data_IF_162869999323
#
_entry.id   IF_162869999323
#
_cell.length_a   1.000
_cell.length_b   1.000
_cell.length_c   1.000
_cell.angle_alpha   90.00
_cell.angle_beta   90.00
_cell.angle_gamma   90.00
#
_symmetry.space_group_name_H-M   'P 1'
#
loop_
_entity.id
_entity.type
_entity.pdbx_description
1 polymer ?
#
# COMPACT_ATOMS: atom_id res chain seq x y z
N UNK A 1 -12.37 -15.30 -29.10
CA UNK A 1 -12.02 -16.11 -27.87
C UNK A 1 -12.09 -15.15 -26.66
N UNK A 2 -12.76 -15.37 -25.90
CA UNK A 2 -12.97 -14.73 -24.74
C UNK A 2 -11.62 -14.41 -24.23
N UNK A 3 -10.91 -12.77 -23.47
CA UNK A 3 -10.05 -13.32 -22.84
C UNK A 3 -10.37 -12.13 -21.48
N UNK A 4 -9.46 -12.36 -20.26
CA UNK A 4 -9.57 -11.15 -19.39
C UNK A 4 -8.42 -10.17 -19.65
N UNK A 5 -8.16 -8.97 -19.71
CA UNK A 5 -7.31 -7.84 -20.43
C UNK A 5 -6.50 -7.49 -18.95
N UNK A 6 -7.00 -6.97 -17.80
CA UNK A 6 -6.75 -7.07 -16.78
C UNK A 6 -7.54 -7.37 -15.88
N UNK A 7 -7.01 -7.38 -14.08
CA UNK A 7 -7.60 -7.44 -12.89
C UNK A 7 -7.13 -6.46 -12.24
N UNK A 8 -8.15 -5.37 -11.59
CA UNK A 8 -7.82 -4.42 -10.75
C UNK A 8 -8.49 -4.61 -9.43
N UNK A 9 -7.84 -4.22 -8.44
CA UNK A 9 -7.66 -3.94 -6.96
C UNK A 9 -8.41 -2.51 -6.38
N UNK A 10 -9.22 -2.05 -5.94
CA UNK A 10 -9.90 -0.49 -5.87
C UNK A 10 -9.17 -0.04 -7.17
N UNK A 11 -9.68 0.26 -7.89
CA UNK A 11 -9.22 0.49 -9.22
C UNK A 11 -8.04 0.37 -9.92
N UNK A 12 -6.90 0.02 -8.88
CA UNK A 12 -5.03 -0.07 -9.05
C UNK A 12 -4.84 -1.43 -9.88
N UNK A 13 -3.51 -1.68 -10.42
CA UNK A 13 -3.21 -2.46 -10.81
C UNK A 13 -2.10 -3.04 -10.12
N UNK A 14 -2.14 -4.18 -9.44
CA UNK A 14 -1.22 -5.00 -8.34
C UNK A 14 -0.84 -4.00 -7.25
N UNK A 15 -1.79 -3.34 -6.69
CA UNK A 15 -1.53 -2.19 -5.49
C UNK A 15 -0.88 -2.55 -4.37
N UNK A 16 -0.10 -1.68 -3.49
CA UNK A 16 1.07 -2.19 -2.38
C UNK A 16 0.26 -1.02 -1.07
N UNK A 17 -0.03 -1.68 -0.30
CA UNK A 17 -0.45 -1.13 0.63
C UNK A 17 -1.81 -1.23 1.11
N UNK A 18 -2.80 -2.33 0.61
CA UNK A 18 -4.26 -2.43 0.76
C UNK A 18 -4.35 -2.34 2.15
N UNK A 19 -5.28 -1.69 3.13
CA UNK A 19 -5.84 -1.92 3.78
C UNK A 19 -6.71 -3.21 4.65
N UNK A 20 -7.39 -3.34 3.63
CA UNK A 20 -8.65 -4.03 3.50
C UNK A 20 -9.16 -5.36 2.32
N UNK A 21 -10.15 -5.99 2.72
CA UNK A 21 -10.30 -6.51 1.40
C UNK A 21 -10.65 -6.02 0.34
N UNK A 22 -9.84 -5.82 -0.90
CA UNK A 22 -10.30 -4.92 -2.45
C UNK A 22 -11.25 -5.20 -2.86
N UNK A 23 -12.29 -4.26 -3.51
CA UNK A 23 -12.96 -4.58 -4.53
C UNK A 23 -12.27 -5.11 -5.84
N UNK A 24 -12.41 -6.00 -6.28
CA UNK A 24 -12.20 -6.37 -7.39
C UNK A 24 -12.91 -6.00 -9.00
N UNK A 25 -12.13 -5.48 -10.03
CA UNK A 25 -13.04 -5.27 -11.12
C UNK A 25 -11.88 -6.09 -12.65
N UNK A 26 -12.44 -6.23 -13.41
CA UNK A 26 -11.67 -6.85 -14.65
C UNK A 26 -12.60 -6.52 -16.12
N UNK A 27 -11.21 -6.28 -17.07
CA UNK A 27 -12.25 -5.94 -18.09
C UNK A 27 -11.47 -7.22 -19.25
N UNK A 28 -12.94 -7.38 -19.89
CA UNK A 28 -12.72 -8.15 -20.98
C UNK A 28 -12.90 -7.76 -22.44
N UNK A 29 -12.32 -8.39 -22.96
CA UNK A 29 -11.91 -8.73 -24.35
C UNK A 29 -12.53 -10.13 -25.02
N UNK A 30 -12.81 -9.51 -26.55
CA UNK A 30 -13.57 -10.38 -26.85
C UNK A 30 -13.40 -10.52 -28.71
N UNK A 31 -13.12 -11.14 -29.84
CA UNK A 31 -13.21 -11.03 -30.82
C UNK A 31 -14.97 -11.22 -31.75
N UNK A 32 -15.53 -11.42 -30.67
CA UNK A 32 -17.18 -11.74 -31.02
C UNK A 32 -18.00 -10.30 -30.70
N UNK A 33 -18.69 -10.01 -31.25
CA UNK A 33 -19.55 -9.20 -30.83
C UNK A 33 -21.02 -9.47 -29.71
N UNK A 34 -21.61 -8.62 -28.68
CA UNK A 34 -22.59 -8.65 -27.73
C UNK A 34 -22.49 -9.92 -27.02
N UNK A 35 -20.95 -10.41 -26.87
CA UNK A 35 -20.58 -10.62 -25.64
C UNK A 35 -20.72 -10.48 -23.91
N UNK A 36 -21.72 -11.41 -23.13
CA UNK A 36 -21.59 -10.90 -22.00
C UNK A 36 -21.58 -11.75 -21.27
N UNK A 37 -20.68 -11.57 -19.69
CA UNK A 37 -20.60 -12.30 -18.83
C UNK A 37 -21.67 -13.12 -18.16
N UNK A 38 -21.69 -14.33 -18.15
CA UNK A 38 -23.43 -15.03 -17.23
C UNK A 38 -22.42 -15.81 -16.08
N UNK A 39 -21.31 -15.82 -15.69
CA UNK A 39 -20.50 -16.03 -14.25
C UNK A 39 -19.19 -15.69 -14.32
N UNK A 40 -18.42 -15.96 -12.89
CA UNK A 40 -17.19 -15.51 -12.53
C UNK A 40 -16.45 -16.55 -11.60
N UNK A 41 -15.06 -16.67 -11.69
CA UNK A 41 -14.58 -17.30 -10.02
C UNK A 41 -13.59 -16.53 -9.95
N UNK A 42 -13.23 -16.19 -8.46
CA UNK A 42 -12.33 -15.48 -8.22
C UNK A 42 -11.59 -16.46 -6.92
N UNK A 43 -10.38 -16.00 -6.90
CA UNK A 43 -9.24 -16.85 -5.91
C UNK A 43 -8.43 -16.05 -5.47
N UNK A 44 -8.00 -16.31 -4.14
CA UNK A 44 -7.22 -15.06 -3.36
C UNK A 44 -5.97 -16.33 -2.88
N UNK A 45 -4.82 -16.24 -2.90
CA UNK A 45 -3.89 -17.42 -2.49
C UNK A 45 -2.88 -16.40 -1.40
N UNK A 46 -2.20 -17.05 -0.45
CA UNK A 46 -0.57 -16.43 -0.40
C UNK A 46 0.77 -17.33 -1.62
N UNK A 47 -0.12 -18.31 -2.54
CA UNK A 47 0.93 -18.59 -2.91
C UNK A 47 0.54 -18.62 -4.63
N UNK A 48 1.39 -18.51 -5.44
CA UNK A 48 1.37 -18.23 -6.66
C UNK A 48 0.59 -19.39 -7.75
N UNK A 49 0.57 -20.98 -6.93
CA UNK A 49 0.13 -22.14 -7.70
C UNK A 49 -1.46 -22.21 -7.29
N UNK A 50 -1.89 -21.30 -6.26
CA UNK A 50 -3.18 -21.68 -6.06
C UNK A 50 -4.08 -23.02 -5.03
N UNK A 51 -3.10 -23.47 -4.80
CA UNK A 51 -3.53 -24.86 -3.85
C UNK A 51 -4.36 -24.74 -2.78
N UNK A 52 -3.99 -23.97 -1.63
CA UNK A 52 -4.63 -23.64 -1.40
C UNK A 52 -5.43 -21.80 -0.93
N UNK A 53 -6.03 -21.69 -1.72
CA UNK A 53 -6.63 -20.12 -1.53
C UNK A 53 -6.68 -19.79 -0.51
N UNK A 54 -6.97 -18.85 0.37
CA UNK A 54 -7.29 -18.24 1.50
C UNK A 54 -8.61 -17.82 1.10
N UNK A 55 -8.90 -17.30 0.31
CA UNK A 55 -10.72 -17.16 -0.78
C UNK A 55 -10.88 -17.99 -2.17
N UNK A 56 -11.91 -18.74 -2.22
CA UNK A 56 -12.84 -19.03 -3.60
C UNK A 56 -13.95 -18.58 -3.71
N UNK A 57 -14.59 -17.77 -4.39
CA UNK A 57 -15.52 -17.74 -4.60
C UNK A 57 -16.86 -18.99 -4.98
N UNK A 58 -15.95 -19.98 -5.89
CA UNK A 58 -16.53 -20.73 -6.92
C UNK A 58 -17.19 -20.07 -8.09
N UNK A 59 -17.70 -20.91 -8.68
CA UNK A 59 -18.37 -20.46 -9.88
C UNK A 59 -19.64 -19.36 -9.29
N UNK A 60 -19.74 -17.97 -9.72
CA UNK A 60 -20.66 -17.10 -9.48
C UNK A 60 -21.85 -16.92 -10.50
N UNK A 61 -22.77 -17.08 -10.47
CA UNK A 61 -23.82 -16.77 -11.23
C UNK A 61 -23.51 -15.42 -11.76
N UNK A 62 -23.22 -14.30 -12.53
CA UNK A 62 -23.30 -12.96 -12.48
C UNK A 62 -22.71 -12.24 -13.53
N UNK A 63 -23.22 -11.10 -14.08
CA UNK A 63 -22.94 -10.01 -15.60
C UNK A 63 -21.80 -9.44 -14.42
N UNK A 64 -21.55 -8.65 -13.10
CA UNK A 64 -20.71 -8.07 -12.56
C UNK A 64 -19.29 -8.58 -13.04
N UNK A 65 -18.67 -7.76 -13.23
CA UNK A 65 -17.43 -7.22 -13.51
C UNK A 65 -16.11 -6.44 -12.80
N UNK A 66 -17.15 -5.18 -11.96
CA UNK A 66 -16.84 -4.32 -11.59
C UNK A 66 -16.83 -4.09 -10.01
N UNK A 67 -16.42 -4.00 -9.34
CA UNK A 67 -16.89 -3.70 -8.19
C UNK A 67 -17.49 -4.81 -6.72
N UNK A 68 -16.80 -6.20 -7.90
CA UNK A 68 -16.85 -7.43 -6.80
C UNK A 68 -16.06 -7.10 -5.71
N UNK A 69 -17.12 -7.71 -4.72
CA UNK A 69 -16.52 -7.63 -3.27
C UNK A 69 -16.47 -9.34 -2.51
N UNK A 70 -15.38 -9.73 -2.48
CA UNK A 70 -15.59 -11.56 -1.62
C UNK A 70 -16.53 -12.06 -0.73
N UNK A 71 -17.70 -12.34 -0.65
CA UNK A 71 -18.36 -12.86 -0.44
C UNK A 71 -18.15 -13.16 0.78
N UNK A 72 -18.37 -12.47 2.70
CA UNK A 72 -18.36 -12.62 4.42
C UNK A 72 -17.51 -12.01 4.44
N UNK A 73 -16.65 -11.37 3.91
CA UNK A 73 -15.55 -10.20 3.97
C UNK A 73 -16.27 -8.61 4.35
N UNK A 74 -17.29 -8.78 4.79
CA UNK A 74 -17.95 -7.11 5.11
C UNK A 74 -17.32 -7.05 6.87
N UNK A 75 -16.77 -6.35 6.79
CA UNK A 75 -16.76 -5.96 7.93
C UNK A 75 -15.39 -6.70 8.89
N UNK A 76 -14.80 -7.70 8.58
CA UNK A 76 -13.79 -8.42 9.08
C UNK A 76 -12.83 -9.41 8.32
N UNK A 77 -12.44 -8.07 7.32
CA UNK A 77 -11.29 -8.37 6.26
C UNK A 77 -9.89 -9.33 6.89
N UNK A 78 -9.69 -8.97 8.22
CA UNK A 78 -8.67 -9.30 9.39
C UNK A 78 -8.94 -10.65 9.28
N UNK A 79 -9.67 -11.21 9.61
CA UNK A 79 -10.36 -12.55 9.44
C UNK A 79 -9.35 -13.22 8.34
N UNK A 80 -9.06 -12.87 7.08
CA UNK A 80 -8.73 -13.44 6.19
C UNK A 80 -6.82 -13.00 5.41
N UNK A 81 -7.14 -11.57 5.78
CA UNK A 81 -5.52 -10.93 5.50
C UNK A 81 -4.56 -10.61 6.68
N UNK A 82 -3.38 -11.12 6.25
CA UNK A 82 -2.30 -10.80 7.36
C UNK A 82 -1.71 -9.51 6.57
N UNK A 83 -1.22 -9.14 7.90
CA UNK A 83 -0.67 -7.25 7.30
C UNK A 83 1.20 -7.74 6.84
N UNK A 84 0.91 -7.49 6.11
CA UNK A 84 2.66 -7.20 5.19
C UNK A 84 2.64 -8.10 3.88
N UNK A 85 1.96 -9.32 4.17
CA UNK A 85 1.83 -10.17 3.15
C UNK A 85 1.08 -9.90 1.89
N UNK A 86 1.69 -10.31 0.51
CA UNK A 86 1.77 -10.40 -1.31
C UNK A 86 0.58 -11.30 -1.01
N UNK A 87 -1.13 -11.25 -1.38
CA UNK A 87 -1.59 -12.38 -2.03
C UNK A 87 -1.32 -12.18 -3.49
N UNK A 88 -1.67 -13.61 -4.19
CA UNK A 88 -2.13 -13.68 -5.50
C UNK A 88 -3.68 -13.82 -5.64
N UNK A 89 -4.21 -13.26 -6.86
CA UNK A 89 -5.55 -12.83 -7.41
C UNK A 89 -5.31 -13.74 -8.61
N UNK A 90 -6.74 -14.58 -8.96
CA UNK A 90 -6.79 -14.65 -10.25
C UNK A 90 -8.20 -15.04 -10.56
N UNK A 91 -8.60 -14.43 -11.48
CA UNK A 91 -10.22 -14.25 -12.02
C UNK A 91 -10.50 -15.11 -13.80
N UNK A 92 -11.60 -15.98 -13.31
CA UNK A 92 -11.51 -16.60 -14.79
C UNK A 92 -13.41 -16.09 -15.12
N UNK A 93 -13.73 -15.94 -16.11
CA UNK A 93 -15.00 -15.30 -16.69
C UNK A 93 -15.65 -16.66 -17.57
N UNK A 94 -16.89 -17.00 -17.48
CA UNK A 94 -17.94 -17.77 -18.77
C UNK A 94 -18.88 -16.79 -19.40
N UNK A 95 -18.91 -16.70 -20.58
CA UNK A 95 -20.55 -16.55 -20.82
C UNK A 95 -20.88 -17.97 -21.25
N UNK A 96 -22.49 -17.64 -22.12
CA UNK A 96 -23.09 -18.65 -22.47
C UNK A 96 -22.21 -19.77 -23.59
N UNK A 97 -21.28 -19.01 -24.05
CA UNK A 97 -20.73 -19.98 -25.38
C UNK A 97 -19.23 -20.68 -24.89
N UNK A 98 -18.74 -19.58 -24.68
CA UNK A 98 -16.91 -20.11 -23.60
C UNK A 98 -16.34 -19.76 -22.48
N UNK A 99 -15.53 -20.29 -22.24
CA UNK A 99 -14.98 -19.74 -20.65
C UNK A 99 -13.67 -18.91 -21.31
N UNK A 100 -13.09 -18.14 -20.10
CA UNK A 100 -11.74 -17.34 -20.04
C UNK A 100 -10.64 -18.39 -20.04
N UNK A 101 -9.34 -18.01 -20.17
CA UNK A 101 -8.49 -18.55 -19.42
C UNK A 101 -8.51 -17.65 -17.77
N UNK A 102 -7.31 -18.15 -17.04
CA UNK A 102 -7.16 -16.97 -16.21
C UNK A 102 -6.55 -15.76 -16.16
N UNK A 103 -6.78 -15.23 -15.52
CA UNK A 103 -6.02 -14.20 -15.71
C UNK A 103 -5.90 -13.81 -14.25
N UNK A 104 -4.45 -13.13 -13.87
CA UNK A 104 -3.89 -12.97 -12.55
C UNK A 104 -3.20 -11.68 -11.93
N UNK A 105 -3.35 -11.71 -11.13
CA UNK A 105 -3.07 -9.91 -10.35
C UNK A 105 -2.35 -9.84 -9.00
N UNK A 106 -1.61 -9.18 -7.89
CA UNK A 106 -1.34 -9.35 -6.77
C UNK A 106 -1.81 -7.96 -6.39
N UNK A 107 -1.53 -8.31 -4.97
CA UNK A 107 -1.65 -7.20 -4.07
C UNK A 107 -1.00 -6.87 -2.72
N UNK A 108 -0.44 -5.94 -2.07
CA UNK A 108 0.38 -6.16 -0.99
C UNK A 108 -1.09 -5.48 0.24
N UNK A 109 -0.55 -5.92 1.25
CA UNK A 109 -1.55 -5.32 2.74
C UNK A 109 -0.84 -4.67 3.42
N UNK A 110 -1.04 -3.96 3.67
CA UNK A 110 -0.86 -3.12 4.89
C UNK A 110 -0.49 -3.56 6.17
N UNK A 111 -0.25 -2.42 7.07
CA UNK A 111 -0.62 -2.80 8.39
C UNK A 111 -1.98 -2.66 8.70
N UNK A 112 -2.69 -4.09 9.01
CA UNK A 112 -3.83 -4.16 9.54
C UNK A 112 -4.33 -3.54 11.22
N UNK A 113 -3.39 -3.95 11.55
CA UNK A 113 -3.23 -3.12 12.92
C UNK A 113 -2.58 -2.44 13.29
N UNK A 114 -2.90 -0.80 13.75
CA UNK A 114 -1.80 -0.28 14.39
C UNK A 114 -1.00 -0.78 15.48
N UNK A 115 -1.30 -1.47 16.14
CA UNK A 115 -0.09 -2.05 17.17
C UNK A 115 1.26 -3.16 16.50
N UNK A 116 0.80 -3.33 15.55
CA UNK A 116 2.24 -3.99 14.59
C UNK A 116 3.13 -2.98 14.11
N UNK A 117 2.75 -1.12 14.46
CA UNK A 117 4.02 -0.21 14.71
C UNK A 117 4.71 -0.31 15.76
N UNK A 118 5.80 -0.62 15.78
CA UNK A 118 7.03 -0.85 16.75
C UNK A 118 8.10 -0.21 16.64
N UNK A 119 8.62 0.62 15.56
CA UNK A 119 9.19 1.72 15.80
C UNK A 119 8.79 2.99 16.20
N UNK A 120 9.66 3.33 17.52
CA UNK A 120 9.64 4.76 17.57
C UNK A 120 9.60 5.98 16.65
N UNK A 121 8.87 6.83 16.85
CA UNK A 121 8.85 8.46 16.09
C UNK A 121 10.84 8.61 16.97
N UNK A 122 11.15 8.87 15.85
CA UNK A 122 12.61 9.58 16.13
C UNK A 122 12.40 11.21 15.29
N UNK A 123 13.32 11.90 16.23
CA UNK A 123 13.66 13.28 15.99
C UNK A 123 15.00 13.87 15.76
N UNK A 124 15.55 14.97 15.19
CA UNK A 124 16.67 15.27 15.87
C UNK A 124 16.81 16.22 17.09
N UNK A 125 17.43 15.86 17.38
CA UNK A 125 17.73 16.63 19.29
C UNK A 125 17.80 17.90 18.89
N UNK A 126 16.77 18.66 19.82
CA UNK A 126 16.67 19.94 19.61
C UNK A 126 17.28 20.82 18.96
N UNK A 127 17.15 21.32 17.42
CA UNK A 127 17.46 21.88 16.57
C UNK A 127 16.98 23.84 17.61
N UNK A 128 17.77 24.79 17.91
CA UNK A 128 17.62 25.66 18.52
C UNK A 128 16.29 26.23 18.35
N UNK A 129 15.39 27.05 18.92
CA UNK A 129 14.02 27.48 18.63
C UNK A 129 14.73 28.32 17.61
N UNK A 130 14.58 28.16 16.66
CA UNK A 130 14.87 29.17 15.04
C UNK A 130 13.22 29.39 14.72
N UNK A 131 12.67 30.57 15.56
CA UNK A 131 11.44 30.86 15.18
C UNK A 131 11.30 31.38 14.12
N UNK A 132 12.38 31.61 12.92
CA UNK A 132 12.09 31.95 11.83
C UNK A 132 12.04 31.52 10.49
N UNK A 133 13.04 30.38 10.87
CA UNK A 133 12.97 29.10 9.61
C UNK A 133 12.73 27.30 9.69
N UNK A 134 11.63 27.41 8.71
CA UNK A 134 11.33 26.05 8.88
C UNK A 134 12.75 24.74 8.30
N UNK A 135 13.80 24.67 9.28
CA UNK A 135 14.71 24.01 7.95
C UNK A 135 14.50 22.49 8.31
N UNK A 136 14.23 21.70 7.24
CA UNK A 136 14.50 20.71 7.09
C UNK A 136 15.24 19.88 8.24
N UNK A 137 14.75 18.61 8.49
CA UNK A 137 15.46 17.81 9.08
C UNK A 137 15.91 16.19 8.65
N UNK A 138 17.23 16.01 8.73
CA UNK A 138 17.55 14.96 8.11
C UNK A 138 18.27 13.77 9.46
N UNK A 139 17.34 12.61 9.16
CA UNK A 139 17.27 11.41 10.05
C UNK A 139 18.13 10.54 9.27
N UNK A 140 18.69 9.49 10.07
CA UNK A 140 19.39 7.93 9.36
C UNK A 140 19.80 7.20 10.15
N UNK A 141 20.11 5.65 9.97
CA UNK A 141 20.02 5.00 10.37
C UNK A 141 20.55 3.73 9.60
N UNK A 142 20.98 2.91 10.26
CA UNK A 142 22.13 1.68 9.36
C UNK A 142 21.26 0.81 10.06
N UNK A 143 20.51 -0.57 9.45
CA UNK A 143 20.44 -1.80 9.62
C UNK A 143 21.12 -2.64 8.82
N UNK A 144 20.75 -4.02 9.23
CA UNK A 144 21.20 -5.75 8.83
C UNK A 144 20.48 -6.22 7.91
N UNK A 145 20.74 -6.74 6.68
CA UNK A 145 19.83 -7.77 6.00
C UNK A 145 20.26 -8.99 6.00
N UNK A 146 19.63 -10.20 6.40
CA UNK A 146 20.20 -11.51 6.60
C UNK A 146 19.96 -11.61 5.48
N UNK A 147 20.87 -13.13 5.02
CA UNK A 147 20.68 -14.09 3.74
C UNK A 147 19.38 -14.44 3.39
N UNK A 148 19.26 -14.43 2.36
CA UNK A 148 17.75 -15.09 1.51
C UNK A 148 16.45 -14.32 1.70
N UNK A 149 16.95 -12.82 1.31
CA UNK A 149 15.29 -11.71 1.24
C UNK A 149 14.68 -12.48 0.14
N UNK A 150 13.72 -12.59 0.89
CA UNK A 150 12.89 -12.76 -0.42
C UNK A 150 11.92 -11.67 -0.93
N UNK A 151 11.58 -10.99 0.13
CA UNK A 151 10.37 -9.38 0.25
C UNK A 151 11.11 -8.43 1.07
N UNK A 152 10.69 -7.59 1.28
CA UNK A 152 10.50 -6.64 2.38
C UNK A 152 9.64 -5.23 1.72
N UNK A 153 9.08 -4.73 2.72
CA UNK A 153 8.22 -4.01 3.02
C UNK A 153 8.62 -2.45 3.60
N UNK A 154 8.67 -1.60 3.26
CA UNK A 154 8.71 -0.54 4.26
C UNK A 154 7.38 0.23 4.73
N UNK A 155 6.69 0.74 5.71
CA UNK A 155 6.17 1.43 6.24
C UNK A 155 6.09 3.05 7.02
N UNK A 156 6.03 3.95 6.50
CA UNK A 156 6.83 5.02 6.51
C UNK A 156 5.81 6.54 6.72
N UNK A 157 6.05 6.81 7.43
CA UNK A 157 5.23 8.34 8.09
C UNK A 157 5.99 9.34 8.72
N UNK A 158 5.39 10.31 8.87
CA UNK A 158 5.81 11.84 9.33
C UNK A 158 4.90 12.49 10.16
N UNK A 159 5.47 13.51 10.89
CA UNK A 159 4.69 14.92 11.67
C UNK A 159 4.99 15.85 10.83
N UNK A 160 5.22 16.12 9.70
CA UNK A 160 5.10 16.92 8.16
C UNK A 160 5.18 16.68 7.02
N UNK A 161 6.11 16.66 6.54
CA UNK A 161 6.39 16.02 5.24
C UNK A 161 7.41 15.71 4.78
N UNK A 162 7.40 14.36 4.51
CA UNK A 162 9.11 13.68 3.98
C UNK A 162 9.27 13.38 2.77
N UNK A 163 10.38 12.58 2.61
CA UNK A 163 11.04 11.89 1.28
C UNK A 163 11.92 11.08 2.13
N UNK A 164 11.64 9.40 1.56
CA UNK A 164 11.96 8.49 2.16
C UNK A 164 13.54 7.61 1.34
N UNK A 165 14.60 7.53 2.11
CA UNK A 165 15.56 6.95 1.26
C UNK A 165 15.99 5.59 1.67
N UNK A 166 16.52 4.95 0.68
CA UNK A 166 17.22 3.53 1.04
C UNK A 166 18.93 3.51 0.30
N UNK A 167 19.40 3.32 0.64
CA UNK A 167 21.03 3.28 0.33
C UNK A 167 21.07 4.39 -0.62
N UNK A 168 20.96 5.48 -0.24
CA UNK A 168 21.14 6.91 -1.01
C UNK A 168 19.93 6.92 -2.18
N UNK A 169 19.57 6.60 -2.26
CA UNK A 169 17.83 6.74 -3.20
C UNK A 169 16.78 6.55 -2.75
N UNK A 170 15.91 7.46 -3.31
CA UNK A 170 14.91 7.69 -2.67
C UNK A 170 13.84 6.86 -3.31
N UNK A 171 12.70 6.21 -2.54
CA UNK A 171 12.13 5.57 -2.48
C UNK A 171 10.86 5.73 -2.84
N UNK A 172 10.33 5.44 -3.88
CA UNK A 172 8.64 5.57 -4.34
C UNK A 172 8.71 7.06 -5.24
N UNK A 173 7.96 7.17 -5.85
CA UNK A 173 7.74 8.37 -7.06
C UNK A 173 6.49 9.54 -6.07
N UNK A 174 6.61 9.09 -5.15
CA UNK A 174 5.42 10.13 -3.84
C UNK A 174 5.92 11.60 -3.57
N UNK A 175 4.97 12.44 -3.95
CA UNK A 175 5.44 13.61 -3.37
C UNK A 175 4.37 14.27 -2.50
N UNK A 176 4.89 15.19 -1.26
CA UNK A 176 3.65 15.28 -0.44
C UNK A 176 3.78 14.83 0.81
N UNK A 177 4.37 13.45 0.97
CA UNK A 177 4.33 12.56 1.74
C UNK A 177 4.12 13.07 3.17
N UNK A 178 3.34 12.45 4.16
CA UNK A 178 2.44 11.40 4.44
C UNK A 178 0.61 11.97 3.61
N UNK A 179 0.89 13.22 3.25
CA UNK A 179 -0.37 13.86 3.16
C UNK A 179 -0.76 14.54 4.13
N UNK A 180 -1.66 15.89 3.78
CA UNK A 180 -2.52 16.54 5.07
C UNK A 180 -3.59 15.78 5.72
N UNK A 181 -3.92 15.64 6.60
CA UNK A 181 -4.88 14.92 7.58
C UNK A 181 -4.76 15.83 8.77
N UNK A 182 -6.26 15.68 9.80
CA UNK A 182 -6.26 16.13 10.81
C UNK A 182 -5.91 15.26 12.28
N UNK A 183 -4.05 15.81 12.33
CA UNK A 183 -2.99 14.80 12.70
C UNK A 183 -3.35 14.61 14.14
N UNK A 184 -4.09 14.94 14.57
CA UNK A 184 -4.38 14.70 16.12
C UNK A 184 -5.51 13.58 16.18
N UNK A 185 -5.98 13.16 15.72
CA UNK A 185 -6.87 12.03 15.11
C UNK A 185 -6.41 11.08 13.78
N UNK A 186 -6.01 11.39 13.11
CA UNK A 186 -5.64 10.28 11.54
C UNK A 186 -4.31 10.94 11.42
N UNK A 187 -2.98 9.52 10.79
CA UNK A 187 -1.78 10.16 10.40
C UNK A 187 -2.01 9.20 9.10
N UNK A 188 -1.60 9.81 7.90
CA UNK A 188 -1.47 8.48 6.75
C UNK A 188 -0.44 7.97 6.87
N UNK A 189 0.33 6.94 6.18
CA UNK A 189 1.52 6.57 6.21
C UNK A 189 1.71 5.69 4.52
N UNK A 190 2.87 5.71 4.02
CA UNK A 190 2.83 5.11 2.60
C UNK A 190 3.54 3.58 2.83
N UNK A 191 3.59 2.67 2.39
CA UNK A 191 3.63 0.94 2.19
C UNK A 191 3.99 1.29 1.04
N UNK A 192 5.79 0.60 0.81
CA UNK A 192 6.54 0.71 -0.25
C UNK A 192 7.19 -0.71 -0.44
N UNK A 193 7.18 -1.88 -1.81
CA UNK A 193 7.95 -2.37 -1.74
C UNK A 193 9.57 -2.25 -1.95
N UNK A 194 10.33 -2.53 -1.10
CA UNK A 194 11.31 -2.35 -1.06
C UNK A 194 13.03 -3.66 -1.23
N UNK A 195 12.02 -4.69 -1.86
CA UNK A 195 12.80 -5.42 -1.67
C UNK A 195 14.27 -5.48 -2.70
N UNK A 196 14.16 -4.64 -4.05
CA UNK A 196 14.68 -4.18 -5.01
C UNK A 196 15.79 -3.33 -4.66
N UNK A 197 15.89 -1.93 -3.14
CA UNK A 197 16.16 -1.39 -2.72
C UNK A 197 17.26 -1.87 -1.57
N UNK A 198 17.17 -3.48 -1.23
CA UNK A 198 17.88 -3.97 0.00
C UNK A 198 18.96 -4.67 -0.92
N UNK A 199 20.10 -4.75 -0.13
CA UNK A 199 21.34 -6.16 -0.14
C UNK A 199 21.20 -6.31 0.99
N UNK A 200 21.97 -7.61 1.23
CA UNK A 200 22.57 -8.50 1.73
C UNK A 200 23.46 -7.40 3.10
N UNK A 201 23.40 -7.77 4.28
CA UNK A 201 24.53 -6.86 5.46
C UNK A 201 24.50 -5.74 5.29
N UNK A 202 24.78 -4.55 5.71
CA UNK A 202 24.61 -3.05 5.45
C UNK A 202 24.03 -2.32 5.16
N UNK A 203 22.80 -2.00 5.43
CA UNK A 203 22.00 -1.13 4.35
C UNK A 203 21.67 -0.06 5.44
N UNK A 204 21.56 1.34 4.67
CA UNK A 204 21.49 2.73 5.63
C UNK A 204 19.60 2.94 5.25
N UNK A 205 18.69 3.42 5.80
CA UNK A 205 17.92 3.91 5.94
C UNK A 205 17.77 5.40 6.05
N UNK A 206 17.06 6.42 5.25
CA UNK A 206 17.41 8.12 5.94
C UNK A 206 15.85 8.68 5.43
N UNK A 207 16.08 9.48 6.09
CA UNK A 207 14.58 10.09 5.96
C UNK A 207 14.55 11.94 5.79
N UNK A 208 14.45 12.66 4.47
CA UNK A 208 14.24 14.23 4.62
C UNK A 208 12.98 14.83 5.21
N UNK A 209 13.15 15.30 6.26
CA UNK A 209 11.93 15.88 6.58
C UNK A 209 11.43 17.55 7.18
N UNK A 210 10.63 17.95 6.34
CA UNK A 210 9.99 19.22 6.16
C UNK A 210 8.97 19.51 7.22
N UNK A 211 8.76 20.71 7.19
CA UNK A 211 7.65 21.36 8.22
C UNK A 211 6.17 21.28 7.80
N UNK A 212 6.03 20.75 6.69
CA UNK A 212 4.40 20.27 5.74
C UNK A 212 3.34 21.70 6.68
N UNK A 213 2.13 20.73 6.89
CA UNK A 213 1.11 21.46 7.11
C UNK A 213 1.01 21.57 8.87
N UNK A 214 1.80 20.71 9.43
CA UNK A 214 1.94 19.90 10.94
C UNK A 214 2.51 21.51 11.67
N UNK A 215 4.17 21.72 11.05
CA UNK A 215 4.98 23.02 11.66
C UNK A 215 4.72 24.45 11.07
N UNK A 216 4.45 23.58 9.75
CA UNK A 216 4.95 25.06 8.91
C UNK A 216 4.02 26.04 9.43
N UNK A 217 4.25 26.99 7.86
CA UNK A 217 2.53 28.45 7.79
C UNK A 217 1.74 28.05 7.56
N UNK A 218 0.42 28.29 8.42
CA UNK A 218 -0.55 27.63 7.52
C UNK A 218 -1.52 29.14 7.02
N UNK A 219 -2.57 28.96 6.35
CA UNK A 219 -3.97 30.63 6.16
C UNK A 219 -3.14 31.54 6.35
N UNK A 220 -4.48 32.62 6.22
CA UNK A 220 -4.17 34.05 6.25
C UNK A 220 -3.38 34.56 7.17
N UNK A 221 -3.28 34.26 8.63
CA UNK A 221 -3.05 34.43 9.89
C UNK A 221 -1.37 34.07 10.20
N UNK A 222 -0.69 32.80 8.64
CA UNK A 222 0.38 32.96 8.94
C UNK A 222 0.85 32.23 10.13
N UNK A 223 -0.43 31.57 10.93
CA UNK A 223 0.10 30.46 12.33
C UNK A 223 1.23 29.67 11.84
N UNK A 224 2.02 29.47 12.35
CA UNK A 224 2.80 28.19 12.96
C UNK A 224 2.73 27.23 14.01
N UNK A 225 3.25 25.60 13.98
CA UNK A 225 3.22 25.03 14.96
C UNK A 225 1.69 24.77 15.25
N UNK A 226 0.99 24.59 14.28
CA UNK A 226 -0.54 24.25 14.54
C UNK A 226 -0.84 22.78 15.47
N UNK A 227 0.28 22.22 15.36
CA UNK A 227 -0.38 20.64 15.34
C UNK A 227 0.76 20.30 16.50
N UNK A 228 2.18 20.91 16.68
CA UNK A 228 3.47 20.69 16.97
C UNK A 228 4.83 21.51 16.67
N UNK A 229 5.69 21.69 17.40
CA UNK A 229 6.95 22.31 17.27
C UNK A 229 8.13 21.33 16.62
N UNK A 230 7.64 19.66 16.61
CA UNK A 230 9.19 18.90 16.00
C UNK A 230 8.82 17.93 14.87
N UNK A 231 9.22 17.70 14.06
CA UNK A 231 8.61 16.67 12.78
C UNK A 231 9.49 15.68 12.99
N UNK A 232 9.29 14.72 13.79
CA UNK A 232 8.79 13.66 14.21
C UNK A 232 8.79 12.61 12.72
N UNK A 233 9.43 11.81 12.32
CA UNK A 233 9.05 10.15 11.49
C UNK A 233 9.64 9.00 11.51
N UNK A 234 8.81 8.15 11.25
CA UNK A 234 8.87 6.57 11.74
C UNK A 234 8.98 6.23 10.51
N UNK A 235 9.91 4.86 10.63
CA UNK A 235 9.71 3.77 9.39
C UNK A 235 9.89 2.06 10.07
N UNK A 236 9.34 1.02 9.82
CA UNK A 236 9.65 0.02 10.07
C UNK A 236 9.29 -0.90 8.33
#
# INVERSE_FOLDING_TARGET
MLEIVKVLMDYEKDPVGVEEMPQFSWKLKSDKRNVVQSAYRLQIAENRDFQTPVYDSGRVESSESAHVRPAGTKGDSAAILKSAVRYYVRVRVWTEEEESGWCCGEFVTALLDNREWKAPFVSAESAPACREESRGTLVRGDFSVGKGLTEAYAFTTALGLYQFYLNGSKVGTDEMTPGWTSYRRHLLYQTYDVTGCLKEGINTAGAMVGAGWYKGVMGLTRSRNNYGDQTPCRWC
#
